data_IF_376750273972
#
_entry.id   IF_376750273972
#
_cell.length_a   1.000
_cell.length_b   1.000
_cell.length_c   1.000
_cell.angle_alpha   90.00
_cell.angle_beta   90.00
_cell.angle_gamma   90.00
#
_symmetry.space_group_name_H-M   'P 1'
#
loop_
_entity.id
_entity.type
_entity.pdbx_description
1 polymer ?
#
# COMPACT_ATOMS: atom_id res chain seq x y z
N UNK A 1 8.80 -0.01 -18.36
CA UNK A 1 9.20 -0.84 -18.02
C UNK A 1 7.97 -1.60 -17.68
N UNK A 2 8.92 -1.80 -18.27
CA UNK A 2 7.49 -3.52 -18.45
C UNK A 2 7.04 -3.49 -17.78
N UNK A 3 5.65 -3.73 -17.81
CA UNK A 3 4.89 -4.12 -16.94
C UNK A 3 5.20 -5.58 -15.71
N UNK A 4 4.64 -5.70 -14.91
CA UNK A 4 5.10 -6.78 -14.77
C UNK A 4 4.67 -7.85 -14.69
N UNK A 5 5.06 -9.12 -15.48
CA UNK A 5 4.55 -10.49 -16.23
C UNK A 5 3.35 -10.52 -15.34
N UNK A 6 2.22 -11.37 -15.43
CA UNK A 6 1.37 -12.10 -15.40
C UNK A 6 2.19 -13.20 -14.26
N UNK A 7 2.00 -13.44 -12.93
CA UNK A 7 2.55 -14.36 -12.37
C UNK A 7 4.03 -14.44 -11.50
N UNK A 8 4.19 -12.53 -12.09
CA UNK A 8 5.48 -11.87 -11.22
C UNK A 8 5.23 -12.29 -9.77
N UNK A 9 6.23 -12.05 -9.85
CA UNK A 9 7.08 -12.02 -7.65
C UNK A 9 5.78 -11.41 -7.14
N UNK A 10 5.50 -11.41 -5.90
CA UNK A 10 4.98 -9.94 -5.55
C UNK A 10 5.42 -10.44 -3.99
N UNK A 11 5.97 -9.54 -3.34
CA UNK A 11 6.73 -9.72 -2.40
C UNK A 11 5.41 -9.14 -1.06
N UNK A 12 5.79 -10.29 -0.02
CA UNK A 12 4.77 -10.11 1.30
C UNK A 12 5.71 -9.32 2.12
N UNK A 13 5.31 -8.38 2.63
CA UNK A 13 5.78 -7.42 3.77
C UNK A 13 5.61 -7.46 5.29
N UNK A 14 6.27 -7.18 6.49
CA UNK A 14 5.53 -7.38 7.50
C UNK A 14 6.27 -6.39 8.40
N UNK A 15 5.67 -5.35 8.75
CA UNK A 15 5.88 -3.96 9.79
C UNK A 15 5.32 -4.10 10.91
N UNK A 16 5.91 -3.15 11.91
CA UNK A 16 5.04 -3.44 12.87
C UNK A 16 4.45 -1.52 13.00
N UNK A 17 3.64 -1.58 12.80
CA UNK A 17 2.97 -0.39 12.56
C UNK A 17 1.95 0.00 13.91
N UNK A 18 2.29 0.97 14.10
CA UNK A 18 1.09 2.29 15.23
C UNK A 18 -0.42 1.49 14.95
N UNK A 19 -0.41 0.92 16.29
CA UNK A 19 -2.05 0.22 16.04
C UNK A 19 -3.40 1.31 15.52
N UNK A 20 -2.90 2.35 16.07
CA UNK A 20 -3.92 3.37 16.12
C UNK A 20 -3.81 4.05 14.55
N UNK A 21 -2.73 4.14 14.29
CA UNK A 21 -2.88 4.48 12.92
C UNK A 21 -3.37 3.40 12.25
N UNK A 22 -2.87 2.44 12.28
CA UNK A 22 -3.43 0.71 11.28
C UNK A 22 -5.17 0.58 11.55
N UNK A 23 -5.34 0.95 12.84
CA UNK A 23 -7.28 1.03 12.77
C UNK A 23 -7.78 2.07 11.78
N UNK A 24 -7.37 3.23 11.89
CA UNK A 24 -7.36 4.04 11.27
C UNK A 24 -7.48 4.55 9.48
N UNK A 25 -6.30 3.66 9.63
CA UNK A 25 -6.82 3.12 8.08
C UNK A 25 -7.08 2.12 7.54
N UNK A 26 -7.37 1.09 8.17
CA UNK A 26 -8.52 0.29 7.85
C UNK A 26 -9.98 0.75 8.09
N UNK A 27 -10.24 1.50 8.63
CA UNK A 27 -11.39 2.52 8.89
C UNK A 27 -12.00 3.26 7.12
N UNK A 28 -10.27 4.27 6.88
CA UNK A 28 -10.92 4.44 6.06
C UNK A 28 -10.79 3.96 4.25
N UNK A 29 -10.01 3.01 4.38
CA UNK A 29 -9.84 2.25 3.37
C UNK A 29 -11.66 1.70 3.20
N UNK A 30 -11.77 1.04 4.33
CA UNK A 30 -13.29 0.29 4.15
C UNK A 30 -14.44 1.01 4.11
N UNK A 31 -14.31 2.43 4.61
CA UNK A 31 -15.56 3.41 4.04
C UNK A 31 -15.28 3.94 2.66
N UNK A 32 -14.20 4.50 2.25
CA UNK A 32 -14.04 4.60 0.75
C UNK A 32 -14.21 3.51 -0.61
N UNK A 33 -14.18 2.33 0.22
CA UNK A 33 -14.26 0.81 -0.51
C UNK A 33 -12.82 0.80 -1.65
N UNK A 34 -11.85 0.79 -0.66
CA UNK A 34 -10.29 0.55 -1.33
C UNK A 34 -10.11 -0.81 -0.82
N UNK A 35 -9.39 -1.50 -0.98
CA UNK A 35 -8.53 -2.68 -0.50
C UNK A 35 -7.43 -1.86 -0.01
N UNK A 36 -6.86 -2.33 1.19
CA UNK A 36 -5.54 -1.41 2.13
C UNK A 36 -4.50 -1.32 1.13
N UNK A 37 -4.32 -2.94 0.48
CA UNK A 37 -3.40 -3.21 -0.22
C UNK A 37 -3.05 -2.29 -1.43
N UNK A 38 -4.12 -1.87 -2.00
CA UNK A 38 -3.77 -0.77 -3.08
C UNK A 38 -3.29 0.43 -2.37
N UNK A 39 -3.58 1.12 -1.50
CA UNK A 39 -3.76 2.11 -1.10
C UNK A 39 -1.85 2.18 -0.48
N UNK A 40 -1.68 1.03 -0.22
CA UNK A 40 -0.30 0.95 0.68
C UNK A 40 0.99 0.98 -0.84
N UNK A 41 0.05 -0.01 -2.00
CA UNK A 41 1.28 0.10 -3.18
C UNK A 41 1.07 1.16 -3.70
N UNK A 42 0.15 2.07 -3.75
CA UNK A 42 -0.03 3.68 -4.15
C UNK A 42 0.79 4.36 -3.37
N UNK A 43 1.15 4.48 -2.37
CA UNK A 43 2.47 5.28 -1.52
C UNK A 43 3.21 4.76 -1.77
N UNK A 44 3.95 3.80 -2.01
CA UNK A 44 4.98 3.43 -2.30
C UNK A 44 5.67 3.52 -4.00
N UNK A 45 4.42 3.85 -4.67
CA UNK A 45 4.84 4.73 -6.00
C UNK A 45 4.73 5.84 -5.88
N UNK A 46 4.19 6.30 -5.45
CA UNK A 46 4.35 7.84 -5.16
C UNK A 46 5.50 8.35 -4.43
N UNK A 47 6.29 7.48 -3.31
CA UNK A 47 6.95 8.15 -2.76
C UNK A 47 8.39 7.68 -3.93
N UNK A 48 8.34 6.51 -4.46
CA UNK A 48 9.36 6.58 -5.41
C UNK A 48 9.65 7.22 -6.55
N UNK A 49 8.36 7.96 -6.61
CA UNK A 49 8.98 9.06 -7.44
C UNK A 49 8.95 10.39 -6.96
N UNK A 50 9.09 10.46 -6.16
CA UNK A 50 8.81 12.07 -5.42
C UNK A 50 9.72 12.07 -4.58
N UNK A 51 10.05 11.06 -3.70
CA UNK A 51 11.32 11.40 -2.78
C UNK A 51 10.04 11.88 -1.71
N UNK A 52 8.87 12.14 -1.97
CA UNK A 52 8.22 12.66 -0.39
C UNK A 52 6.87 11.82 0.14
N UNK A 53 6.41 12.01 1.28
CA UNK A 53 5.96 11.77 2.00
C UNK A 53 4.23 12.57 1.80
#
# INVERSE_FOLDING_TARGET
MASTPPGAKKKKMEYMIDQVTFDEFMKACSRKGFAPQVIVEQAMRKFNQTGQI
#
